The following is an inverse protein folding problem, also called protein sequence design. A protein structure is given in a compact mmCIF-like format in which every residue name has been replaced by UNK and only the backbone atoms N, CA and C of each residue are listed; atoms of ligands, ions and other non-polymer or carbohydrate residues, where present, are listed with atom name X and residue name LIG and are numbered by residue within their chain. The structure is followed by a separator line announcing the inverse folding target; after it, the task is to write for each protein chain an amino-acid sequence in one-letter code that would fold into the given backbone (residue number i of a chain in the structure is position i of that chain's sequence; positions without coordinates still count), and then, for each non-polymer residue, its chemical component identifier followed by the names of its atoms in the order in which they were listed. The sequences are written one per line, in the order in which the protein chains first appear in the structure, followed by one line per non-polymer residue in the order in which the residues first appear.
data_IF_816336959257
#
_entry.id   IF_816336959257
#
_cell.length_a   1.000
_cell.length_b   1.000
_cell.length_c   1.000
_cell.angle_alpha   90.00
_cell.angle_beta   90.00
_cell.angle_gamma   90.00
#
_symmetry.space_group_name_H-M   'P 1'
#
loop_
_entity.id
_entity.type
_entity.pdbx_description
1 polymer ?
#
# COMPACT_ATOMS: atom_id res chain seq x y z
N UNK A 1 13.51 -1.05 19.96
CA UNK A 1 12.41 -1.05 20.34
C UNK A 1 12.17 -2.32 19.64
N UNK A 2 11.21 -3.74 19.64
CA UNK A 2 10.56 -4.65 18.46
C UNK A 2 9.28 -5.02 18.60
N UNK A 3 8.42 -4.71 18.01
CA UNK A 3 7.75 -5.18 17.37
C UNK A 3 6.84 -6.20 16.45
N UNK A 4 6.69 -7.54 16.21
CA UNK A 4 5.89 -8.39 15.48
C UNK A 4 4.48 -8.34 15.30
N UNK A 5 3.96 -8.81 14.68
CA UNK A 5 2.66 -9.28 14.04
C UNK A 5 2.34 -10.79 13.97
N UNK A 6 1.14 -11.02 14.71
CA UNK A 6 1.15 -12.58 14.07
C UNK A 6 -0.48 -12.34 14.21
N UNK A 7 -1.39 -13.27 13.00
CA UNK A 7 -2.55 -13.48 12.75
C UNK A 7 -2.73 -14.86 11.65
N UNK A 8 -3.93 -15.10 12.14
CA UNK A 8 -4.91 -16.40 11.57
C UNK A 8 -6.14 -15.85 11.56
N UNK A 9 -6.99 -16.22 10.42
CA UNK A 9 -7.95 -16.29 10.07
C UNK A 9 -8.34 -18.01 9.20
N UNK A 10 -9.26 -18.60 9.77
CA UNK A 10 -9.63 -19.39 9.20
C UNK A 10 -10.43 -19.94 8.02
N UNK A 11 -11.01 -18.67 7.79
CA UNK A 11 -11.84 -19.07 6.36
C UNK A 11 -10.90 -18.41 5.40
N UNK A 12 -9.81 -17.65 4.84
CA UNK A 12 -9.12 -17.35 3.94
C UNK A 12 -8.15 -18.65 4.02
N UNK A 13 -7.67 -19.10 5.01
CA UNK A 13 -6.73 -20.20 5.47
C UNK A 13 -7.46 -21.23 4.84
N UNK A 14 -8.48 -21.37 5.00
CA UNK A 14 -9.03 -23.18 4.99
C UNK A 14 -10.54 -23.14 4.32
N UNK A 15 -11.29 -22.08 4.18
CA UNK A 15 -12.71 -22.26 3.51
C UNK A 15 -12.55 -22.27 1.89
N UNK A 16 -13.18 -22.76 1.24
CA UNK A 16 -13.76 -23.09 -0.24
C UNK A 16 -14.36 -22.33 -0.36
N UNK A 17 -13.99 -20.77 -1.58
CA UNK A 17 -14.95 -19.56 -2.16
C UNK A 17 -15.47 -20.42 -3.07
N UNK A 18 -16.72 -19.99 -3.38
CA UNK A 18 -17.40 -20.38 -4.16
C UNK A 18 -16.85 -20.35 -5.83
N UNK A 19 -16.26 -18.68 -6.03
CA UNK A 19 -16.31 -18.84 -7.56
C UNK A 19 -14.38 -18.35 -7.61
N UNK A 20 -13.41 -19.49 -6.64
CA UNK A 20 -11.79 -19.42 -6.92
C UNK A 20 -11.63 -17.87 -6.75
N UNK A 21 -10.22 -17.99 -7.15
CA UNK A 21 -9.67 -16.53 -7.13
C UNK A 21 -8.36 -16.57 -8.66
N UNK A 22 -7.57 -15.66 -9.15
CA UNK A 22 -6.85 -15.94 -10.52
C UNK A 22 -5.84 -16.53 -10.26
N UNK A 23 -5.27 -17.12 -9.27
CA UNK A 23 -4.31 -18.13 -8.74
C UNK A 23 -4.85 -19.68 -8.93
N UNK A 24 -6.28 -19.73 -8.67
CA UNK A 24 -6.82 -21.51 -8.24
C UNK A 24 -7.21 -21.52 -10.00
N UNK A 25 -7.34 -20.01 -11.14
CA UNK A 25 -7.88 -20.35 -12.23
C UNK A 25 -9.22 -20.48 -12.45
N UNK A 26 -9.60 -19.46 -11.22
CA UNK A 26 -11.11 -19.78 -10.68
C UNK A 26 -12.20 -21.13 -10.91
N UNK A 27 -11.52 -21.89 -10.46
CA UNK A 27 -11.75 -23.58 -10.01
C UNK A 27 -12.53 -22.91 -8.91
N UNK A 28 -14.20 -23.40 -8.82
CA UNK A 28 -15.03 -23.34 -7.86
C UNK A 28 -14.75 -24.22 -7.15
N UNK A 29 -15.59 -23.70 -5.90
CA UNK A 29 -15.34 -24.57 -4.43
C UNK A 29 -14.05 -25.07 -3.94
N UNK A 30 -12.76 -24.00 -4.29
CA UNK A 30 -11.82 -24.14 -3.95
C UNK A 30 -10.97 -23.28 -2.98
N UNK A 31 -9.87 -23.89 -2.19
CA UNK A 31 -9.33 -22.74 -1.34
C UNK A 31 -8.59 -21.76 -1.80
N UNK A 32 -8.73 -20.63 -1.23
CA UNK A 32 -7.63 -19.44 -1.56
C UNK A 32 -6.07 -20.06 -1.99
N UNK A 33 -5.51 -19.90 -3.04
CA UNK A 33 -4.17 -20.19 -2.87
C UNK A 33 -3.25 -19.04 -2.02
N UNK A 34 -3.22 -19.21 -1.01
CA UNK A 34 -2.26 -18.63 0.10
C UNK A 34 -1.14 -17.93 -0.56
N UNK A 35 -0.43 -18.55 -1.32
CA UNK A 35 1.06 -18.30 -1.55
C UNK A 35 1.35 -17.72 -2.50
N UNK A 36 0.19 -17.49 -3.28
CA UNK A 36 -0.26 -16.68 -4.14
C UNK A 36 -0.66 -14.79 -4.21
N UNK A 37 -0.95 -15.12 -2.67
CA UNK A 37 -1.31 -13.09 -1.92
C UNK A 37 -0.17 -12.55 -1.40
N UNK A 38 -0.58 -11.66 -0.61
CA UNK A 38 0.29 -10.85 -0.43
C UNK A 38 0.92 -11.11 1.01
N UNK A 39 1.84 -10.86 1.30
CA UNK A 39 1.86 -11.83 3.09
C UNK A 39 1.04 -11.01 3.83
N UNK A 40 0.62 -10.35 4.12
CA UNK A 40 -0.52 -9.57 4.52
C UNK A 40 -1.81 -9.74 4.78
N UNK A 41 -1.86 -10.21 3.28
CA UNK A 41 -3.45 -10.79 3.15
C UNK A 41 -3.84 -11.95 3.40
N UNK A 42 -2.67 -12.83 3.88
CA UNK A 42 -2.67 -14.43 4.01
C UNK A 42 -3.57 -14.58 5.17
N UNK A 43 -4.07 -15.86 5.00
CA UNK A 43 -5.34 -16.37 6.20
C UNK A 43 -3.86 -16.70 7.34
N UNK A 44 -2.95 -17.08 7.43
CA UNK A 44 -2.03 -16.66 8.92
C UNK A 44 -0.57 -16.42 8.31
N UNK A 45 0.30 -15.21 9.04
CA UNK A 45 1.32 -15.13 9.13
C UNK A 45 1.83 -14.48 10.62
N UNK A 46 3.10 -14.16 10.04
CA UNK A 46 3.85 -13.61 11.16
C UNK A 46 5.32 -12.56 10.73
N UNK A 47 4.84 -11.27 11.18
CA UNK A 47 5.68 -10.56 10.42
C UNK A 47 6.69 -9.29 11.77
N UNK A 48 7.79 -9.14 11.19
CA UNK A 48 8.43 -8.18 12.05
C UNK A 48 7.84 -6.39 11.68
N UNK A 49 7.19 -5.93 12.11
CA UNK A 49 6.71 -4.65 12.48
C UNK A 49 8.36 -3.67 12.72
N UNK A 50 7.94 -3.03 13.86
CA UNK A 50 9.14 -1.92 14.04
C UNK A 50 9.88 -2.77 14.75
N UNK A 51 11.82 -2.43 13.90
CA UNK A 51 13.01 -2.31 14.80
C UNK A 51 13.78 -1.53 14.37
N UNK A 52 13.80 -0.66 16.07
CA UNK A 52 14.53 0.56 15.98
C UNK A 52 15.10 1.20 17.09
N UNK A 53 16.56 1.60 17.11
CA UNK A 53 17.45 2.17 17.56
C UNK A 53 16.87 3.63 18.42
N UNK A 54 17.33 4.10 19.37
CA UNK A 54 17.21 5.70 19.35
C UNK A 54 17.89 6.11 20.56
N UNK A 55 18.21 7.45 20.48
CA UNK A 55 18.86 8.37 21.49
C UNK A 55 18.29 9.68 21.56
N UNK A 56 18.23 9.84 22.90
CA UNK A 56 18.11 11.43 23.30
C UNK A 56 19.65 12.07 23.84
N UNK A 57 19.11 13.65 23.34
CA UNK A 57 20.89 13.91 23.67
C UNK A 57 20.64 15.84 24.11
N UNK A 58 21.42 16.33 24.02
CA UNK A 58 21.15 17.84 24.15
C UNK A 58 22.10 18.18 23.00
N UNK A 59 22.10 19.40 22.00
CA UNK A 59 22.95 19.98 21.48
C UNK A 59 22.95 21.51 21.79
N UNK A 60 23.68 21.89 23.29
CA UNK A 60 23.39 22.76 23.73
C UNK A 60 22.06 22.96 24.29
N UNK A 61 21.37 23.92 24.15
CA UNK A 61 20.26 23.61 25.01
C UNK A 61 18.81 23.19 23.97
N UNK A 62 19.22 22.81 23.26
CA UNK A 62 18.43 22.19 21.88
C UNK A 62 17.98 20.55 22.72
N UNK A 63 17.09 20.00 22.89
CA UNK A 63 16.76 18.46 23.06
C UNK A 63 17.02 18.01 21.80
N UNK A 64 17.15 16.84 21.52
CA UNK A 64 16.99 15.92 20.30
C UNK A 64 16.60 14.60 20.67
N UNK A 65 15.62 14.17 19.24
CA UNK A 65 15.96 12.36 19.45
C UNK A 65 16.08 12.15 18.45
N UNK A 66 16.99 10.97 18.22
CA UNK A 66 17.58 10.45 16.87
C UNK A 66 16.59 8.97 17.13
N UNK A 67 16.34 9.00 15.90
CA UNK A 67 15.68 7.20 15.54
C UNK A 67 16.14 6.48 14.64
N UNK A 68 16.79 5.57 14.22
CA UNK A 68 17.21 4.89 13.26
C UNK A 68 16.96 3.60 13.56
N UNK A 69 15.94 3.28 12.05
CA UNK A 69 15.46 1.62 11.81
C UNK A 69 13.95 1.74 11.46
N UNK A 70 13.60 0.63 11.04
CA UNK A 70 12.19 0.62 10.72
C UNK A 70 11.24 0.82 12.01
N UNK A 71 10.41 2.08 11.43
CA UNK A 71 9.46 2.89 12.45
C UNK A 71 8.12 3.33 11.81
N UNK A 72 7.48 3.51 12.50
CA UNK A 72 6.38 4.30 11.58
C UNK A 72 6.68 5.70 12.34
N UNK A 73 6.49 6.59 11.22
CA UNK A 73 6.49 8.45 11.54
C UNK A 73 5.19 8.75 10.87
N UNK A 74 4.30 9.65 12.10
CA UNK A 74 3.31 10.41 11.50
C UNK A 74 3.34 12.18 12.38
N UNK A 75 3.08 13.23 11.29
CA UNK A 75 3.06 14.40 11.29
C UNK A 75 1.69 15.01 11.27
N UNK A 76 0.43 14.57 11.17
CA UNK A 76 -0.10 15.06 10.94
C UNK A 76 -1.74 14.37 11.77
N UNK A 77 -2.65 15.21 12.82
CA UNK A 77 -3.62 14.86 13.65
C UNK A 77 -4.79 13.61 12.83
N UNK A 78 -4.86 14.35 11.44
CA UNK A 78 -5.89 13.71 10.83
C UNK A 78 -5.41 12.25 10.61
N UNK A 79 -6.03 10.94 10.98
CA UNK A 79 -6.07 9.50 10.88
C UNK A 79 -6.79 9.21 9.34
N UNK A 80 -7.95 10.06 9.34
CA UNK A 80 -8.96 9.99 8.50
C UNK A 80 -9.05 10.33 7.14
N UNK A 81 -8.15 11.31 6.41
CA UNK A 81 -7.83 11.44 5.54
C UNK A 81 -6.43 11.05 4.96
N UNK A 82 -6.90 9.73 3.99
CA UNK A 82 -6.11 9.52 3.04
C UNK A 82 -5.16 10.43 2.48
N UNK A 83 -3.89 10.67 1.91
CA UNK A 83 -2.90 11.79 1.39
C UNK A 83 -3.04 12.90 2.29
N UNK A 84 -1.83 13.60 2.02
CA UNK A 84 -1.07 14.54 2.69
C UNK A 84 -0.26 14.36 3.49
N UNK A 85 -0.20 15.11 4.71
CA UNK A 85 0.75 15.00 5.22
C UNK A 85 1.28 13.94 6.22
N UNK A 86 0.08 12.75 6.57
CA UNK A 86 0.33 11.72 6.84
C UNK A 86 0.17 10.46 5.94
N UNK A 87 1.34 10.73 4.50
CA UNK A 87 1.18 9.41 3.31
C UNK A 87 2.63 9.46 3.38
N UNK A 88 3.42 9.57 4.78
CA UNK A 88 4.75 8.75 4.99
C UNK A 88 4.96 7.33 5.00
N UNK A 89 3.98 6.71 5.67
CA UNK A 89 4.23 5.18 5.92
C UNK A 89 2.65 4.40 5.21
N UNK A 90 3.28 3.12 4.34
CA UNK A 90 2.33 2.38 3.96
C UNK A 90 1.33 1.83 4.34
N UNK A 91 0.17 1.44 4.39
CA UNK A 91 -1.10 1.21 5.15
C UNK A 91 -1.57 -0.40 4.48
N UNK A 92 -1.25 -1.06 5.71
CA UNK A 92 -2.11 -2.68 5.86
C UNK A 92 -3.44 -2.34 5.93
N UNK A 93 -4.61 -2.45 4.26
CA UNK A 93 -5.79 -2.42 4.49
C UNK A 93 -6.72 -3.76 5.46
N UNK A 94 -6.03 -4.78 5.04
CA UNK A 94 -6.48 -5.69 5.24
C UNK A 94 -6.48 -5.47 7.54
N UNK A 95 -5.43 -4.87 7.62
CA UNK A 95 -5.68 -4.75 9.26
C UNK A 95 -7.02 -3.68 9.56
N UNK A 96 -7.15 -2.60 8.42
CA UNK A 96 -8.18 -1.69 8.47
C UNK A 96 -9.41 -2.30 8.68
N UNK A 97 -10.02 -3.56 8.07
CA UNK A 97 -10.99 -3.99 7.48
C UNK A 97 -11.05 -5.16 9.13
N UNK A 98 -10.20 -5.17 9.81
CA UNK A 98 -10.00 -5.60 11.35
C UNK A 98 -10.94 -5.76 12.29
N UNK A 99 -11.89 -5.74 12.74
CA UNK A 99 -12.68 -5.41 13.94
C UNK A 99 -11.77 -4.83 15.49
N UNK A 100 -11.55 -3.62 15.89
CA UNK A 100 -10.65 -3.40 17.15
C UNK A 100 -9.10 -3.03 16.92
N UNK A 101 -9.11 -3.08 15.68
CA UNK A 101 -7.54 -2.79 14.95
C UNK A 101 -7.21 -1.07 15.70
N UNK A 102 -5.78 -1.00 16.11
CA UNK A 102 -5.36 0.09 16.07
C UNK A 102 -4.60 0.76 15.03
N UNK A 103 -4.45 2.11 15.06
CA UNK A 103 -3.92 2.98 14.05
C UNK A 103 -2.34 2.51 14.16
N UNK A 104 -1.86 2.38 15.09
CA UNK A 104 -0.48 1.53 14.86
C UNK A 104 -0.43 0.14 13.84
N UNK A 105 -1.13 -0.48 14.33
CA UNK A 105 -1.05 -1.74 13.49
C UNK A 105 -1.32 -1.97 11.75
N UNK A 106 -2.40 -0.45 11.69
CA UNK A 106 -2.67 -0.08 10.39
C UNK A 106 -1.50 0.29 9.10
N UNK A 107 -1.03 1.07 9.83
CA UNK A 107 0.50 1.56 9.59
C UNK A 107 1.94 0.88 9.35
N UNK A 108 2.50 0.53 8.73
CA UNK A 108 3.34 0.03 8.17
C UNK A 108 4.17 0.57 8.50
N UNK A 109 5.35 0.29 9.43
CA UNK A 109 6.95 0.65 9.50
C UNK A 109 7.79 0.39 8.38
N UNK A 110 8.77 1.46 8.04
CA UNK A 110 9.61 1.45 6.90
C UNK A 110 10.88 1.40 7.45
N UNK A 111 12.03 1.32 6.84
CA UNK A 111 13.51 2.15 7.17
C UNK A 111 14.31 3.22 7.09
N UNK A 112 13.89 3.90 8.35
CA UNK A 112 13.94 5.42 8.00
C UNK A 112 15.36 5.83 9.27
N UNK A 113 15.44 6.91 9.15
CA UNK A 113 16.46 7.95 10.17
C UNK A 113 15.50 8.84 10.29
N UNK A 114 15.09 9.23 11.59
CA UNK A 114 14.02 10.16 11.88
C UNK A 114 15.18 11.13 13.25
N UNK A 115 14.87 11.91 13.12
CA UNK A 115 15.42 13.22 13.98
C UNK A 115 14.58 15.11 14.36
N UNK A 116 14.17 14.71 15.27
CA UNK A 116 13.25 15.83 16.03
C UNK A 116 14.20 16.50 17.12
N UNK A 117 14.43 17.84 16.63
CA UNK A 117 15.11 19.14 17.00
C UNK A 117 14.42 20.00 17.94
N UNK A 118 13.93 20.32 19.30
CA UNK A 118 13.71 21.31 19.94
C UNK A 118 14.56 22.37 19.47
N UNK A 119 13.84 23.41 18.70
CA UNK A 119 14.87 24.47 18.35
C UNK A 119 14.88 25.68 19.53
N UNK A 120 13.76 25.65 20.03
CA UNK A 120 13.23 26.21 20.75
C UNK A 120 12.10 25.92 21.96
N UNK A 121 12.31 26.82 23.20
CA UNK A 121 11.05 26.23 24.17
C UNK A 121 9.59 25.84 23.68
N UNK A 122 9.39 27.06 22.07
CA UNK A 122 8.21 26.83 22.07
C UNK A 122 8.41 26.41 20.04
N UNK A 123 9.51 26.26 19.30
CA UNK A 123 9.80 25.75 18.25
C UNK A 123 10.30 24.37 18.08
N UNK A 124 9.88 23.41 16.73
CA UNK A 124 10.62 22.08 17.12
C UNK A 124 10.84 21.91 15.36
N UNK A 125 11.96 21.25 15.11
CA UNK A 125 11.79 21.07 13.91
C UNK A 125 11.70 19.22 13.65
N UNK A 126 11.04 18.71 12.79
CA UNK A 126 11.17 16.86 12.72
C UNK A 126 11.75 16.76 11.20
N UNK A 127 12.39 15.83 11.41
CA UNK A 127 13.03 15.24 10.15
C UNK A 127 12.90 14.16 9.85
N UNK A 128 12.81 13.68 8.65
CA UNK A 128 13.07 11.98 8.10
C UNK A 128 14.10 12.00 6.38
N UNK A 129 14.88 10.61 6.99
CA UNK A 129 14.95 10.43 5.28
C UNK A 129 14.69 9.17 5.59
N UNK A 130 14.17 8.34 4.49
CA UNK A 130 13.72 6.73 4.00
C UNK A 130 14.89 6.25 3.11
N UNK A 131 15.17 4.78 3.78
CA UNK A 131 16.00 4.47 2.94
C UNK A 131 15.75 2.97 2.32
N UNK A 132 14.20 2.71 2.92
CA UNK A 132 13.53 1.33 2.64
C UNK A 132 12.30 1.93 2.30
N UNK A 133 11.56 1.42 1.17
CA UNK A 133 10.45 1.87 0.33
C UNK A 133 9.46 0.42 0.57
N UNK A 134 8.50 0.88 0.76
CA UNK A 134 7.09 -0.39 0.58
C UNK A 134 5.63 -0.29 0.30
N UNK A 135 5.08 -0.84 -0.31
CA UNK A 135 3.73 -0.73 -0.96
C UNK A 135 2.84 -0.66 -0.28
N UNK A 136 1.91 0.18 -0.22
CA UNK A 136 0.22 -0.61 0.19
C UNK A 136 -0.51 -1.65 0.55
N UNK A 137 -0.49 -2.63 1.69
CA UNK A 137 -1.17 -3.83 1.12
C UNK A 137 -2.55 -4.02 1.27
N UNK A 138 -2.89 -4.02 -0.10
CA UNK A 138 -4.57 -4.54 -0.16
C UNK A 138 -4.94 -5.65 -0.19
N UNK A 139 -5.97 -5.78 -0.28
CA UNK A 139 -6.99 -6.98 -0.02
C UNK A 139 -6.61 -8.28 -1.09
N UNK A 140 -6.22 -9.05 -0.72
CA UNK A 140 -5.80 -10.47 -1.52
C UNK A 140 -7.08 -10.63 -2.28
N UNK A 141 -6.84 -11.02 -3.91
CA UNK A 141 -8.01 -11.25 -4.59
C UNK A 141 -8.59 -12.74 -4.21
N UNK A 142 -10.03 -12.53 -4.40
CA UNK A 142 -10.96 -13.76 -3.52
C UNK A 142 -11.38 -13.38 -2.43
N UNK A 143 -10.51 -12.57 -1.50
CA UNK A 143 -10.60 -12.58 -0.27
C UNK A 143 -12.29 -11.88 0.22
N UNK A 144 -13.10 -11.86 1.05
CA UNK A 144 -14.15 -11.28 1.04
C UNK A 144 -14.11 -9.73 0.70
N UNK A 145 -13.43 -8.81 1.28
CA UNK A 145 -13.20 -7.40 0.49
C UNK A 145 -12.56 -7.07 -0.28
N UNK A 146 -11.94 -7.83 -0.97
CA UNK A 146 -11.65 -7.34 -2.07
C UNK A 146 -12.37 -7.58 -3.42
N UNK A 147 -12.07 -6.13 -4.25
CA UNK A 147 -12.74 -5.58 -5.11
C UNK A 147 -12.45 -5.79 -6.69
N UNK A 148 -11.05 -6.72 -6.97
CA UNK A 148 -10.34 -6.79 -8.09
C UNK A 148 -9.75 -7.86 -8.15
N UNK A 149 -9.66 -8.63 -9.19
CA UNK A 149 -8.52 -9.72 -9.09
C UNK A 149 -7.11 -9.18 -9.72
N UNK A 150 -6.74 -8.35 -9.69
CA UNK A 150 -5.18 -7.92 -10.28
C UNK A 150 -4.56 -7.25 -9.27
N UNK A 151 -4.97 -7.18 -8.18
CA UNK A 151 -3.91 -6.30 -7.21
C UNK A 151 -3.87 -7.23 -5.85
N UNK A 152 -3.78 -7.02 -4.59
CA UNK A 152 -3.18 -7.74 -2.99
C UNK A 152 -2.57 -9.24 -3.41
N UNK A 153 -1.34 -9.47 -4.45
CA UNK A 153 -0.70 -10.61 -4.45
C UNK A 153 -0.08 -10.76 -5.82
N UNK A 154 0.92 -11.24 -6.13
CA UNK A 154 1.73 -11.97 -6.59
C UNK A 154 0.80 -12.55 -7.77
N UNK A 155 -0.36 -13.89 -7.40
CA UNK A 155 -0.83 -14.05 -8.37
C UNK A 155 -2.33 -13.48 -8.61
N UNK A 156 -2.41 -12.66 -8.65
CA UNK A 156 -3.62 -11.28 -8.40
C UNK A 156 -3.15 -11.25 -9.72
N UNK A 157 -3.06 -11.38 -10.80
CA UNK A 157 -2.53 -10.98 -12.54
C UNK A 157 -3.34 -10.80 -13.59
N UNK A 158 -4.70 -11.52 -13.75
CA UNK A 158 -5.34 -11.59 -14.70
C UNK A 158 -6.76 -10.59 -14.43
N UNK A 159 -6.49 -9.93 -15.77
CA UNK A 159 -8.21 -9.26 -16.71
C UNK A 159 -8.38 -9.98 -17.25
N UNK A 160 -9.98 -10.76 -16.77
CA UNK A 160 -10.61 -11.62 -17.95
C UNK A 160 -11.28 -10.79 -19.02
N UNK A 161 -11.33 -10.75 -20.15
CA UNK A 161 -12.12 -10.13 -20.63
C UNK A 161 -13.48 -11.07 -21.18
N UNK A 162 -13.87 -12.12 -20.37
CA UNK A 162 -14.89 -12.51 -20.57
C UNK A 162 -16.01 -12.32 -22.25
N UNK A 163 -15.61 -12.62 -23.69
CA UNK A 163 -15.70 -12.31 -24.79
C UNK A 163 -17.33 -13.68 -24.71
N UNK A 164 -18.56 -12.40 -25.51
CA UNK A 164 -19.38 -13.16 -26.13
C UNK A 164 -19.05 -14.06 -27.36
N UNK A 165 -19.59 -15.56 -26.85
CA UNK A 165 -18.78 -16.03 -28.36
C UNK A 165 -19.64 -15.93 -29.46
N UNK A 166 -20.96 -15.39 -29.32
CA UNK A 166 -21.77 -14.80 -30.17
C UNK A 166 -21.79 -13.05 -30.00
N UNK A 167 -21.18 -12.19 -31.24
CA UNK A 167 -21.52 -10.75 -31.14
C UNK A 167 -22.77 -9.98 -30.44
N UNK A 168 -23.69 -10.43 -31.04
CA UNK A 168 -25.30 -9.99 -30.38
C UNK A 168 -25.63 -10.50 -29.41
N UNK A 169 -25.61 -11.80 -28.80
CA UNK A 169 -25.87 -12.26 -27.94
C UNK A 169 -24.89 -12.57 -25.89
N UNK A 170 -25.39 -11.52 -25.45
CA UNK A 170 -24.28 -11.18 -24.36
C UNK A 170 -24.59 -12.83 -23.40
N UNK A 171 -25.83 -13.46 -23.16
CA UNK A 171 -25.94 -14.83 -22.88
C UNK A 171 -24.64 -15.49 -23.06
N UNK A 172 -23.73 -15.75 -23.65
CA UNK A 172 -22.76 -16.30 -24.60
C UNK A 172 -21.37 -15.79 -24.18
N UNK A 173 -21.66 -14.91 -23.34
CA UNK A 173 -20.18 -14.56 -22.91
C UNK A 173 -19.21 -15.80 -22.06
N UNK A 174 -18.04 -15.77 -22.01
CA UNK A 174 -17.47 -16.74 -21.15
C UNK A 174 -17.48 -16.19 -19.85
N UNK A 175 -17.07 -17.03 -18.40
CA UNK A 175 -16.67 -16.95 -17.31
C UNK A 175 -15.48 -16.79 -17.40
N UNK A 176 -14.79 -16.35 -15.80
CA UNK A 176 -13.18 -16.04 -15.74
C UNK A 176 -13.04 -17.26 -15.63
N UNK A 177 -13.49 -18.43 -15.47
CA UNK A 177 -12.47 -19.70 -15.62
C UNK A 177 -12.52 -19.82 -16.97
N UNK A 178 -13.35 -20.10 -17.58
CA UNK A 178 -13.61 -20.12 -19.31
C UNK A 178 -12.67 -19.18 -20.26
N UNK A 179 -12.72 -18.16 -19.33
CA UNK A 179 -11.59 -17.11 -20.31
C UNK A 179 -10.24 -17.31 -20.35
N UNK A 180 -9.73 -17.93 -18.90
CA UNK A 180 -8.56 -18.05 -18.75
C UNK A 180 -8.15 -19.57 -18.87
N UNK A 181 -9.19 -20.78 -19.47
CA UNK A 181 -9.00 -21.59 -19.85
C UNK A 181 -9.15 -21.81 -21.25
N UNK A 182 -9.57 -20.64 -22.27
CA UNK A 182 -8.96 -20.42 -23.88
C UNK A 182 -8.40 -19.08 -23.92
N UNK A 183 -7.24 -18.79 -22.75
CA UNK A 183 -6.25 -18.07 -22.81
C UNK A 183 -6.84 -15.90 -23.16
N UNK A 184 -8.21 -16.45 -22.70
CA UNK A 184 -8.83 -14.50 -23.13
C UNK A 184 -8.63 -13.83 -22.35
N UNK A 185 -7.03 -13.39 -21.94
CA UNK A 185 -7.25 -12.66 -20.37
C UNK A 185 -6.17 -12.24 -20.92
N UNK A 186 -6.16 -10.74 -20.16
CA UNK A 186 -4.53 -9.92 -19.99
C UNK A 186 -3.86 -10.30 -18.74
N UNK A 187 -2.15 -10.32 -19.37
CA UNK A 187 -1.64 -11.05 -18.08
C UNK A 187 -0.53 -9.59 -17.18
N UNK A 188 -0.70 -9.72 -16.25
CA UNK A 188 0.10 -8.22 -15.30
C UNK A 188 1.42 -8.66 -15.37
N UNK A 189 2.20 -7.61 -16.00
CA UNK A 189 3.37 -7.66 -16.08
C UNK A 189 4.23 -7.61 -14.89
N UNK A 190 5.77 -7.68 -14.30
CA UNK A 190 6.36 -7.17 -13.37
C UNK A 190 5.61 -5.99 -12.97
N UNK A 191 5.75 -5.54 -11.77
CA UNK A 191 5.63 -4.22 -11.25
C UNK A 191 7.24 -3.41 -11.59
N UNK A 192 6.35 -2.23 -12.14
CA UNK A 192 7.67 -0.59 -11.85
C UNK A 192 7.31 0.03 -10.51
N UNK A 193 8.55 -0.33 -9.73
CA UNK A 193 8.66 0.09 -8.44
C UNK A 193 9.68 0.75 -8.01
N UNK A 194 9.84 1.81 -7.54
CA UNK A 194 10.57 2.91 -7.29
C UNK A 194 11.92 2.59 -6.60
N UNK A 195 12.80 3.42 -6.34
CA UNK A 195 13.66 2.89 -5.78
C UNK A 195 13.53 3.01 -4.00
N UNK A 196 14.55 2.21 -3.19
CA UNK A 196 14.06 2.58 -1.58
C UNK A 196 15.07 3.75 -1.36
N UNK A 197 15.56 4.72 -1.67
CA UNK A 197 16.04 5.90 -1.69
C UNK A 197 15.57 7.09 -1.90
N UNK A 198 15.75 8.46 -1.36
CA UNK A 198 14.98 9.74 -2.17
C UNK A 198 13.93 10.46 -1.38
N UNK A 199 13.44 9.57 -0.57
CA UNK A 199 12.08 9.83 0.28
C UNK A 199 13.09 10.76 1.95
N UNK A 200 12.41 11.77 1.90
CA UNK A 200 12.51 12.55 2.92
C UNK A 200 11.48 13.73 3.43
N UNK A 201 11.92 14.20 4.39
CA UNK A 201 11.25 15.49 4.81
C UNK A 201 11.43 16.23 6.15
N UNK A 202 10.86 17.91 6.52
CA UNK A 202 10.73 18.35 7.10
C UNK A 202 9.41 18.60 8.06
N UNK A 203 9.64 19.06 9.20
CA UNK A 203 8.07 19.36 9.17
C UNK A 203 8.43 20.58 10.15
N UNK A 204 7.98 21.79 10.33
CA UNK A 204 8.33 22.91 11.65
C UNK A 204 7.14 22.73 12.21
N UNK A 205 7.13 23.06 13.90
CA UNK A 205 5.83 23.18 14.46
C UNK A 205 6.05 24.23 15.61
N UNK A 206 5.52 25.27 15.60
CA UNK A 206 5.63 26.60 16.11
C UNK A 206 4.52 27.02 17.15
N UNK A 207 4.76 26.89 18.56
CA UNK A 207 3.42 27.19 19.72
C UNK A 207 3.80 28.67 19.87
N UNK A 208 2.49 29.69 19.43
CA UNK A 208 2.40 30.96 19.53
C UNK A 208 1.71 30.98 20.92
N UNK A 209 2.66 31.11 21.97
CA UNK A 209 1.54 31.23 23.38
C UNK A 209 0.84 32.50 23.72
N UNK A 210 1.03 33.63 22.64
CA UNK A 210 0.15 34.85 22.73
C UNK A 210 -1.21 34.80 22.25
N UNK A 211 -1.37 33.73 21.33
CA UNK A 211 -2.44 33.38 20.51
C UNK A 211 -3.34 32.07 21.17
N UNK A 212 -2.16 31.25 21.59
CA UNK A 212 -3.02 29.99 22.03
C UNK A 212 -3.23 28.97 20.79
N UNK A 213 -1.90 28.93 19.95
CA UNK A 213 -2.36 28.64 18.40
C UNK A 213 -0.71 27.65 18.29
N UNK A 214 -1.08 26.59 17.83
CA UNK A 214 0.10 25.72 17.55
C UNK A 214 -0.04 25.70 15.55
N UNK A 215 1.11 26.21 15.07
CA UNK A 215 1.13 26.19 13.62
C UNK A 215 2.33 24.84 13.52
N UNK A 216 1.52 24.46 11.84
CA UNK A 216 2.84 23.75 11.48
C UNK A 216 2.99 23.60 9.68
N UNK A 217 4.47 23.79 9.41
CA UNK A 217 4.58 23.83 8.29
C UNK A 217 5.18 22.31 7.72
N UNK A 218 4.82 21.89 6.72
CA UNK A 218 5.43 20.75 6.47
C UNK A 218 6.15 20.80 4.82
N UNK A 219 6.95 19.90 4.23
CA UNK A 219 7.23 19.53 3.16
C UNK A 219 7.99 17.86 2.83
N UNK A 220 7.80 17.07 2.08
CA UNK A 220 8.44 16.18 1.75
C UNK A 220 8.36 15.52 0.49
N UNK A 221 9.17 14.37 0.41
CA UNK A 221 9.33 14.02 -1.39
C UNK A 221 9.53 12.60 -0.62
N UNK A 222 8.23 11.92 -1.29
CA UNK A 222 8.16 10.40 -1.02
C UNK A 222 7.51 9.96 -2.51
N UNK A 223 8.02 8.57 -2.40
CA UNK A 223 7.38 7.49 -3.96
C UNK A 223 6.09 7.57 -3.60
N UNK A 224 5.18 7.09 -4.29
CA UNK A 224 3.69 6.46 -4.01
C UNK A 224 4.12 5.05 -3.76
N UNK A 225 3.16 4.91 -2.68
CA UNK A 225 2.59 3.93 -2.26
C UNK A 225 1.77 3.25 -2.46
N UNK A 226 0.78 3.82 -3.15
CA UNK A 226 -0.58 3.03 -4.16
C UNK A 226 0.07 3.23 -5.57
N UNK A 227 -0.40 1.82 -6.30
CA UNK A 227 -0.22 1.62 -7.52
C UNK A 227 -1.17 1.90 -8.50
N UNK A 228 -0.39 2.88 -9.33
CA UNK A 228 -1.50 3.04 -10.66
C UNK A 228 -1.16 1.82 -11.56
N UNK A 229 -2.51 1.55 -11.85
CA UNK A 229 -2.36 0.05 -13.00
C UNK A 229 -2.35 1.05 -14.35
N UNK A 230 -1.10 0.82 -15.00
CA UNK A 230 -0.56 1.32 -16.55
C UNK A 230 -0.90 0.21 -17.45
N UNK A 231 -1.62 0.64 -18.70
CA UNK A 231 -1.79 0.10 -19.76
C UNK A 231 -0.25 0.09 -20.67
N UNK A 232 0.19 -1.18 -21.02
CA UNK A 232 0.95 -0.87 -22.65
C UNK A 232 0.70 -1.66 -24.04
N UNK A 233 0.37 -0.79 -24.74
CA UNK A 233 0.06 -1.32 -25.58
C UNK A 233 1.94 -2.13 -26.48
N UNK A 234 1.57 -3.43 -26.32
CA UNK A 234 2.52 -4.39 -27.13
C UNK A 234 2.42 -4.70 -28.60
N UNK A 235 3.28 -4.10 -29.90
CA UNK A 235 3.60 -4.16 -30.65
C UNK A 235 5.10 -4.64 -31.04
N UNK A 236 4.98 -5.80 -31.27
CA UNK A 236 5.79 -6.86 -31.47
C UNK A 236 6.25 -8.54 -31.20
N UNK A 237 5.38 -9.19 -31.55
CA UNK A 237 6.04 -10.44 -32.20
C UNK A 237 5.92 -10.87 -33.75
N UNK A 238 6.96 -11.02 -34.63
CA UNK A 238 6.78 -11.89 -35.73
C UNK A 238 7.21 -13.11 -35.36
N UNK A 239 5.74 -13.97 -35.00
CA UNK A 239 6.22 -15.52 -35.20
C UNK A 239 5.27 -15.88 -34.82
N UNK A 240 4.58 -17.00 -36.07
CA UNK A 240 3.13 -17.83 -36.35
C UNK A 240 3.24 -18.65 -36.08
N UNK A 241 3.88 -18.88 -34.58
CA UNK A 241 4.01 -20.50 -34.03
C UNK A 241 4.65 -20.13 -32.31
N UNK A 242 2.69 -20.04 -31.81
CA UNK A 242 2.70 -20.36 -30.61
C UNK A 242 1.32 -21.53 -30.85
N UNK A 243 1.69 -22.10 -30.90
CA UNK A 243 0.43 -23.49 -30.62
C UNK A 243 0.23 -23.51 -28.74
N UNK A 244 -0.14 -22.80 -28.10
CA UNK A 244 -0.91 -23.06 -26.91
C UNK A 244 -2.20 -24.09 -26.98
N UNK A 245 -2.28 -25.20 -26.21
CA UNK A 245 -2.75 -26.54 -26.36
C UNK A 245 -4.17 -26.05 -26.76
N UNK A 246 -5.26 -24.82 -25.79
CA UNK A 246 -5.81 -24.45 -25.64
C UNK A 246 -6.53 -23.06 -25.45
N UNK A 247 -6.18 -22.16 -26.38
CA UNK A 247 -6.35 -20.45 -26.72
C UNK A 247 -5.38 -20.09 -27.74
N UNK A 248 -6.37 -19.17 -28.35
CA UNK A 248 -5.72 -18.31 -29.10
C UNK A 248 -5.09 -16.93 -28.20
N UNK A 249 -3.68 -16.87 -28.97
CA UNK A 249 -2.58 -15.92 -28.29
C UNK A 249 -3.53 -14.70 -28.76
N UNK A 250 -3.99 -14.04 -27.79
CA UNK A 250 -4.18 -12.35 -27.71
C UNK A 250 -2.85 -11.62 -27.54
N UNK A 251 -2.26 -11.68 -28.15
CA UNK A 251 -0.85 -10.61 -27.80
C UNK A 251 -1.52 -9.42 -27.73
N UNK A 252 -2.03 -9.20 -26.83
CA UNK A 252 -2.73 -7.98 -26.43
C UNK A 252 -2.15 -7.22 -25.52
N UNK A 253 -3.09 -6.15 -25.14
CA UNK A 253 -2.33 -4.67 -24.42
C UNK A 253 -1.76 -5.67 -22.97
N UNK A 254 -0.62 -5.15 -22.44
CA UNK A 254 -0.25 -6.16 -21.29
C UNK A 254 -0.27 -4.45 -19.87
N UNK A 255 -0.66 -4.96 -18.89
CA UNK A 255 -0.92 -4.03 -17.77
C UNK A 255 0.27 -4.44 -16.61
N UNK A 256 0.89 -2.96 -15.96
CA UNK A 256 1.53 -3.49 -14.73
C UNK A 256 1.12 -2.52 -13.51
N UNK A 257 1.36 -2.52 -12.31
CA UNK A 257 1.32 -2.17 -11.68
C UNK A 257 2.83 -1.00 -11.23
N UNK A 258 2.27 0.47 -11.80
CA UNK A 258 3.24 1.13 -11.25
C UNK A 258 3.10 2.53 -10.13
N UNK A 259 4.48 2.75 -9.56
CA UNK A 259 4.24 3.13 -8.31
C UNK A 259 5.37 4.22 -8.67
N UNK A 260 5.06 5.45 -8.85
CA UNK A 260 5.65 6.64 -8.94
C UNK A 260 6.56 7.24 -8.02
N UNK A 261 7.62 7.93 -8.59
CA UNK A 261 9.05 8.10 -8.08
C UNK A 261 8.29 9.81 -7.61
N UNK A 262 9.12 10.55 -6.51
CA UNK A 262 9.33 11.90 -6.53
C UNK A 262 7.98 13.48 -6.49
N UNK A 263 7.14 12.40 -5.62
CA UNK A 263 5.72 13.13 -5.10
C UNK A 263 6.25 14.04 -3.93
N UNK A 264 6.21 15.18 -4.64
CA UNK A 264 6.62 16.42 -3.24
C UNK A 264 5.14 16.77 -2.81
N UNK A 265 4.92 17.11 -1.54
CA UNK A 265 4.04 17.36 -0.65
C UNK A 265 4.46 18.70 0.33
N UNK A 266 3.33 19.55 0.00
CA UNK A 266 3.69 20.40 0.89
C UNK A 266 2.25 21.11 2.04
N UNK A 267 2.22 21.36 2.89
CA UNK A 267 1.42 21.48 3.73
C UNK A 267 1.31 22.34 4.73
N UNK A 268 0.23 23.50 5.36
CA UNK A 268 0.44 24.44 6.56
C UNK A 268 -0.71 23.44 7.25
N UNK A 269 -0.38 23.51 8.76
CA UNK A 269 -1.65 23.74 9.77
C UNK A 269 -1.77 24.85 10.89
N UNK A 270 -2.69 24.81 11.45
CA UNK A 270 -2.91 25.57 12.51
C UNK A 270 -4.35 24.93 13.72
N UNK A 271 -4.08 25.35 15.06
CA UNK A 271 -4.42 24.43 16.07
C UNK A 271 -4.58 25.45 16.96
N UNK A 272 -6.31 25.35 17.77
CA UNK A 272 -6.25 26.46 18.58
C UNK A 272 -7.60 25.65 19.44
N UNK A 273 -7.56 26.30 20.97
CA UNK A 273 -8.63 25.97 21.60
C UNK A 273 -9.63 27.45 21.45
N UNK A 274 -11.11 26.78 21.13
CA UNK A 274 -11.88 28.11 21.54
C UNK A 274 -13.12 27.45 22.78
N UNK A 275 -12.59 28.37 23.69
CA UNK A 275 -13.49 27.64 25.09
C UNK A 275 -13.39 26.32 25.44
N UNK A 276 -14.56 25.36 25.08
CA UNK A 276 -13.63 23.68 25.14
C UNK A 276 -13.98 23.27 23.66
N UNK A 277 -13.69 23.53 23.21
CA UNK A 277 -14.02 22.92 21.49
C UNK A 277 -12.28 23.15 21.30
N UNK A 278 -12.00 22.28 20.70
CA UNK A 278 -10.39 22.03 19.52
C UNK A 278 -11.17 22.78 18.52
N UNK A 279 -10.12 23.24 17.65
CA UNK A 279 -10.48 23.95 16.23
C UNK A 279 -8.74 23.95 15.53
N UNK A 280 -8.94 23.07 14.44
CA UNK A 280 -8.13 22.34 13.67
C UNK A 280 -8.33 22.01 12.19
#
# INVERSE_FOLDING_TARGET
FVRFKYWYDDVIKNEAVPHGHTATNYFPDATLDNDALDDFSTGSGFELLDAFVYAYFDLGDMPVNLRVGRQVLSWGESTFIFNGVNAINPIDVNAVRRPGVEIKEALLPVGMVNLNIGLTDSTSLDMFYQYEWDNTKLDGCGTFFSTVDILGGPGCDKITLNPALVATDPSTSLSDRESVTFGTYLDRQANIEPDDGGQYGFALRHYAVDLDVEFGLYYMNIHNQTPIISAYNWVLQPSPALSHPDGLPIAGPNYALEYPEDQEIMGASFSTNFGLWSVG
#
